data_IF_778806439662
#
_entry.id   IF_778806439662
#
_cell.length_a   1.000
_cell.length_b   1.000
_cell.length_c   1.000
_cell.angle_alpha   90.00
_cell.angle_beta   90.00
_cell.angle_gamma   90.00
#
_symmetry.space_group_name_H-M   'P 1'
#
loop_
_entity.id
_entity.type
_entity.pdbx_description
1 polymer ?
#
# COMPACT_ATOMS: atom_id res chain seq x y z
N UNK A 1 -30.48 -9.45 -5.94
CA UNK A 1 -29.13 -10.03 -5.54
C UNK A 1 -28.94 -11.16 -7.39
N UNK A 2 -27.98 -10.39 -8.17
CA UNK A 2 -27.67 -10.71 -9.26
C UNK A 2 -26.40 -11.62 -8.53
N UNK A 3 -26.78 -12.88 -9.21
CA UNK A 3 -25.56 -13.76 -8.58
C UNK A 3 -24.20 -13.48 -9.41
N UNK A 4 -23.43 -13.70 -8.90
CA UNK A 4 -21.58 -13.59 -9.66
C UNK A 4 -21.54 -14.00 -10.62
N UNK A 5 -22.03 -15.17 -10.62
CA UNK A 5 -21.83 -15.81 -11.94
C UNK A 5 -22.91 -15.13 -13.16
N UNK A 6 -24.00 -14.42 -13.28
CA UNK A 6 -24.14 -13.95 -14.39
C UNK A 6 -23.68 -12.98 -14.23
N UNK A 7 -23.04 -11.95 -13.77
CA UNK A 7 -21.87 -10.83 -13.81
C UNK A 7 -20.98 -11.28 -14.59
N UNK A 8 -20.16 -12.54 -14.23
CA UNK A 8 -19.29 -13.21 -14.51
C UNK A 8 -19.53 -13.71 -16.34
N UNK A 9 -20.40 -13.73 -16.32
CA UNK A 9 -20.80 -14.30 -18.04
C UNK A 9 -20.89 -13.11 -19.05
N UNK A 10 -21.62 -11.79 -18.33
CA UNK A 10 -21.58 -10.59 -19.12
C UNK A 10 -20.13 -10.21 -19.93
N UNK A 11 -19.23 -10.29 -18.77
CA UNK A 11 -18.06 -9.64 -18.74
C UNK A 11 -17.11 -10.28 -19.48
N UNK A 12 -17.52 -11.79 -19.67
CA UNK A 12 -16.73 -12.72 -20.74
C UNK A 12 -16.85 -12.25 -21.88
N UNK A 13 -18.27 -12.29 -22.00
CA UNK A 13 -19.28 -11.69 -23.41
C UNK A 13 -18.71 -10.52 -23.87
N UNK A 14 -18.55 -9.59 -23.21
CA UNK A 14 -18.03 -8.49 -23.26
C UNK A 14 -16.60 -8.08 -23.76
N UNK A 15 -15.92 -9.26 -23.30
CA UNK A 15 -13.98 -9.11 -23.39
C UNK A 15 -14.23 -10.14 -25.27
N UNK A 16 -15.24 -11.05 -25.15
CA UNK A 16 -14.84 -12.14 -26.38
C UNK A 16 -15.76 -11.12 -27.78
N UNK A 17 -16.51 -10.26 -27.80
CA UNK A 17 -16.96 -9.39 -28.39
C UNK A 17 -17.20 -7.85 -28.32
N UNK A 18 -15.84 -7.24 -28.15
CA UNK A 18 -15.79 -5.67 -28.06
C UNK A 18 -16.49 -5.00 -28.76
N UNK A 19 -17.35 -3.67 -28.41
CA UNK A 19 -18.19 -3.04 -29.00
C UNK A 19 -17.33 -2.36 -30.00
N UNK A 20 -17.00 -2.12 -31.34
CA UNK A 20 -16.23 -1.03 -32.26
C UNK A 20 -15.45 -0.23 -31.50
N UNK A 21 -14.71 -0.32 -31.95
CA UNK A 21 -12.88 1.05 -31.22
C UNK A 21 -12.86 0.93 -29.49
N UNK A 22 -13.30 -0.40 -28.68
CA UNK A 22 -13.35 -0.85 -27.63
C UNK A 22 -12.05 -1.54 -26.96
N UNK A 23 -11.04 -0.95 -26.59
CA UNK A 23 -10.02 -1.77 -25.71
C UNK A 23 -10.11 -2.09 -24.13
N UNK A 24 -9.96 -3.27 -24.00
CA UNK A 24 -9.99 -3.64 -22.76
C UNK A 24 -8.59 -3.65 -22.24
N UNK A 25 -8.27 -2.96 -20.94
CA UNK A 25 -6.75 -3.48 -20.18
C UNK A 25 -7.16 -3.78 -18.70
N UNK A 26 -7.27 -5.19 -18.69
CA UNK A 26 -7.26 -5.85 -17.66
C UNK A 26 -5.91 -6.09 -16.89
N UNK A 27 -5.61 -5.28 -15.60
CA UNK A 27 -4.04 -5.29 -14.85
C UNK A 27 -4.63 -6.52 -13.94
N UNK A 28 -3.63 -7.49 -13.49
CA UNK A 28 -3.57 -8.30 -12.62
C UNK A 28 -1.99 -8.68 -12.09
N UNK A 29 -2.12 -8.70 -10.83
CA UNK A 29 -0.58 -9.11 -10.88
C UNK A 29 -0.24 -10.09 -10.51
N UNK A 30 -0.37 -11.20 -11.14
CA UNK A 30 -0.51 -12.74 -11.97
C UNK A 30 -1.33 -12.91 -12.73
N UNK A 31 -0.55 -13.82 -13.37
CA UNK A 31 -1.40 -14.44 -14.77
C UNK A 31 -2.16 -15.27 -14.53
N UNK A 32 -1.79 -16.41 -13.27
CA UNK A 32 -2.06 -17.30 -12.60
C UNK A 32 -3.37 -16.90 -11.98
N UNK A 33 -3.95 -15.87 -11.80
CA UNK A 33 -4.83 -15.50 -10.83
C UNK A 33 -5.87 -14.81 -11.88
N UNK A 34 -5.75 -15.07 -13.13
CA UNK A 34 -6.89 -14.99 -13.52
C UNK A 34 -7.48 -15.74 -14.51
N UNK A 35 -8.73 -15.90 -14.49
CA UNK A 35 -9.35 -17.52 -15.39
C UNK A 35 -8.83 -17.48 -16.62
N UNK A 36 -8.92 -18.86 -16.61
CA UNK A 36 -8.36 -19.27 -18.06
C UNK A 36 -9.12 -18.73 -19.48
N UNK A 37 -10.02 -18.97 -19.06
CA UNK A 37 -11.30 -18.35 -20.29
C UNK A 37 -11.23 -17.09 -20.57
N UNK A 38 -10.60 -16.23 -19.49
CA UNK A 38 -10.17 -14.23 -20.21
C UNK A 38 -9.16 -14.66 -20.52
N UNK A 39 -8.15 -15.49 -19.93
CA UNK A 39 -6.20 -15.29 -20.52
C UNK A 39 -6.11 -15.53 -21.81
N UNK A 40 -6.88 -16.99 -22.16
CA UNK A 40 -7.12 -16.91 -23.85
C UNK A 40 -7.87 -16.19 -24.19
N UNK A 41 -8.58 -15.10 -24.33
CA UNK A 41 -8.82 -14.13 -24.91
C UNK A 41 -8.10 -12.38 -25.07
N UNK A 42 -6.87 -12.58 -23.90
CA UNK A 42 -6.36 -11.39 -23.74
C UNK A 42 -5.17 -11.86 -24.43
N UNK A 43 -3.99 -10.49 -24.90
CA UNK A 43 -2.88 -10.31 -25.14
C UNK A 43 -1.89 -10.16 -24.12
N UNK A 44 -1.06 -11.00 -23.41
CA UNK A 44 -0.50 -10.94 -22.16
C UNK A 44 0.37 -10.30 -22.59
N UNK A 45 0.66 -9.20 -21.53
CA UNK A 45 2.22 -7.68 -21.66
C UNK A 45 2.70 -7.98 -20.47
N UNK A 46 3.60 -8.58 -20.04
CA UNK A 46 4.33 -8.25 -18.63
C UNK A 46 5.39 -7.05 -18.63
N UNK A 47 4.81 -6.49 -17.46
CA UNK A 47 5.56 -5.35 -17.19
C UNK A 47 6.25 -5.91 -16.22
N UNK A 48 8.14 -5.44 -16.56
CA UNK A 48 8.61 -5.62 -15.57
C UNK A 48 9.21 -4.56 -14.40
N UNK A 49 9.27 -4.40 -13.07
CA UNK A 49 9.60 -3.86 -12.35
C UNK A 49 10.93 -2.46 -12.80
N UNK A 50 10.99 -1.32 -12.82
CA UNK A 50 11.85 -0.40 -13.45
C UNK A 50 12.92 -0.51 -12.44
N UNK A 51 13.43 -0.05 -13.55
CA UNK A 51 15.33 -0.31 -11.92
C UNK A 51 15.20 0.94 -11.66
N UNK A 52 16.13 1.10 -10.41
CA UNK A 52 16.10 2.44 -9.66
C UNK A 52 16.95 4.03 -10.24
N UNK A 53 17.59 3.46 -11.74
CA UNK A 53 18.07 4.10 -12.28
C UNK A 53 16.62 5.33 -13.62
N UNK A 54 16.04 3.81 -13.76
CA UNK A 54 15.06 4.19 -14.80
C UNK A 54 13.75 5.43 -14.31
N UNK A 55 13.36 4.89 -12.75
CA UNK A 55 13.15 5.69 -12.19
C UNK A 55 13.28 6.68 -11.41
N UNK A 56 14.40 7.15 -11.25
CA UNK A 56 15.33 8.32 -11.12
C UNK A 56 15.15 9.50 -12.51
N UNK A 57 15.60 8.90 -13.42
CA UNK A 57 15.76 9.65 -15.19
C UNK A 57 14.35 9.77 -15.03
N UNK A 58 13.29 9.29 -14.91
CA UNK A 58 11.74 9.55 -15.08
C UNK A 58 11.82 10.09 -14.32
N UNK A 59 11.96 11.05 -12.89
CA UNK A 59 11.31 11.79 -11.88
C UNK A 59 11.86 13.08 -12.24
N UNK A 60 13.58 13.19 -12.86
CA UNK A 60 14.00 14.22 -13.27
C UNK A 60 13.73 14.81 -14.33
N UNK A 61 13.27 13.60 -15.20
CA UNK A 61 12.85 14.59 -16.82
C UNK A 61 11.39 14.66 -16.73
N UNK A 62 10.24 14.03 -16.04
CA UNK A 62 9.38 14.42 -15.99
C UNK A 62 8.59 15.42 -15.09
N UNK A 63 9.38 15.33 -13.84
CA UNK A 63 8.92 16.02 -12.30
C UNK A 63 9.70 17.03 -11.96
N UNK A 64 11.01 17.67 -12.79
CA UNK A 64 11.80 18.12 -12.34
C UNK A 64 12.80 18.28 -11.00
N UNK A 65 12.37 17.36 -10.06
CA UNK A 65 13.21 16.70 -9.36
C UNK A 65 14.91 16.43 -9.06
N UNK A 66 15.60 16.95 -8.20
CA UNK A 66 16.76 16.96 -8.69
C UNK A 66 17.43 15.81 -8.58
N UNK A 67 18.36 15.42 -8.83
CA UNK A 67 19.01 13.58 -9.07
C UNK A 67 19.29 13.06 -7.83
N UNK A 68 19.42 13.72 -6.81
CA UNK A 68 19.84 13.33 -5.51
C UNK A 68 18.88 12.90 -5.07
N UNK A 69 17.83 13.77 -4.89
CA UNK A 69 16.51 13.57 -4.23
C UNK A 69 15.71 12.07 -5.21
N UNK A 70 16.00 12.46 -6.62
CA UNK A 70 14.96 10.87 -7.86
C UNK A 70 15.66 10.10 -7.20
N UNK A 71 16.77 9.72 -6.88
CA UNK A 71 17.85 8.56 -6.57
C UNK A 71 17.39 7.93 -5.50
N UNK A 72 17.29 8.58 -4.44
CA UNK A 72 16.97 8.40 -3.22
C UNK A 72 15.80 7.83 -3.10
N UNK A 73 14.67 8.62 -3.75
CA UNK A 73 13.57 8.03 -3.50
C UNK A 73 12.77 6.95 -4.71
N UNK A 74 13.81 6.99 -6.18
CA UNK A 74 13.57 5.56 -6.55
C UNK A 74 14.04 3.91 -5.75
N UNK A 75 14.81 4.80 -5.19
CA UNK A 75 15.52 3.41 -4.37
C UNK A 75 14.78 2.94 -3.27
N UNK A 76 14.39 3.96 -2.93
CA UNK A 76 13.64 4.30 -1.09
C UNK A 76 12.10 3.23 -1.93
N UNK A 77 11.54 3.20 -2.92
CA UNK A 77 10.41 2.53 -3.80
C UNK A 77 10.38 1.43 -3.77
N UNK A 78 11.47 0.94 -4.58
CA UNK A 78 11.82 -0.30 -4.92
C UNK A 78 10.98 -0.61 -6.28
N UNK A 79 10.95 0.34 -6.82
CA UNK A 79 10.36 0.45 -8.48
C UNK A 79 8.85 0.84 -8.39
N UNK A 80 7.66 1.33 -7.61
CA UNK A 80 6.91 2.15 -7.01
C UNK A 80 6.76 3.26 -7.92
N UNK A 81 6.89 3.97 -8.97
CA UNK A 81 6.65 4.65 -9.67
C UNK A 81 6.05 6.51 -8.54
N UNK A 82 4.93 6.08 -8.62
CA UNK A 82 4.05 6.83 -7.76
C UNK A 82 4.84 7.27 -6.28
N UNK A 83 5.21 5.93 -5.71
CA UNK A 83 5.75 6.18 -4.43
C UNK A 83 7.08 6.93 -4.08
N UNK A 84 7.80 7.13 -5.29
CA UNK A 84 8.97 7.78 -5.78
C UNK A 84 8.69 9.15 -6.04
N UNK A 85 7.43 9.38 -7.21
CA UNK A 85 6.98 10.97 -7.03
C UNK A 85 6.84 11.41 -5.74
N UNK A 86 6.02 10.78 -4.93
CA UNK A 86 5.85 10.94 -3.64
C UNK A 86 7.03 10.97 -2.29
N UNK A 87 7.86 10.37 -2.44
CA UNK A 87 8.79 10.39 -1.79
C UNK A 87 10.06 11.71 -2.16
N UNK A 88 9.88 12.07 -3.50
CA UNK A 88 10.75 12.95 -3.95
C UNK A 88 10.57 14.51 -3.93
N UNK A 89 8.73 14.50 -3.55
CA UNK A 89 8.40 15.71 -3.63
C UNK A 89 7.92 16.59 -2.24
N UNK A 90 7.41 15.40 -1.58
CA UNK A 90 6.84 15.68 -0.10
C UNK A 90 7.94 15.32 0.94
N UNK A 91 7.90 16.39 1.66
CA UNK A 91 8.48 16.31 2.46
C UNK A 91 8.15 15.22 3.96
N UNK A 92 7.06 15.74 4.14
CA UNK A 92 6.18 14.56 5.07
C UNK A 92 5.92 13.10 4.52
N UNK A 93 6.07 12.98 3.38
CA UNK A 93 6.27 11.62 2.97
C UNK A 93 7.45 10.34 3.49
N UNK A 94 8.64 11.73 3.33
CA UNK A 94 10.38 11.66 3.92
C UNK A 94 10.05 11.39 5.35
N UNK A 95 9.45 11.82 6.07
CA UNK A 95 9.15 12.02 7.19
C UNK A 95 8.46 10.95 7.83
N UNK A 96 7.12 10.83 7.62
CA UNK A 96 6.41 9.25 7.74
C UNK A 96 7.49 7.95 7.45
N UNK A 97 8.12 7.73 6.49
CA UNK A 97 8.64 6.93 5.91
C UNK A 97 10.05 6.46 6.87
N UNK A 98 11.03 7.47 7.28
CA UNK A 98 12.27 7.62 8.69
C UNK A 98 11.20 7.48 10.35
N UNK A 99 9.65 7.61 10.57
CA UNK A 99 9.31 7.35 11.44
C UNK A 99 8.92 5.81 11.24
N UNK A 100 8.61 5.00 10.48
CA UNK A 100 8.67 3.61 10.36
C UNK A 100 9.49 3.02 10.70
N UNK A 101 10.73 3.40 9.82
CA UNK A 101 12.17 2.83 9.81
C UNK A 101 12.48 2.80 11.16
N UNK A 102 12.24 3.80 12.32
CA UNK A 102 12.52 4.52 13.37
C UNK A 102 12.07 3.36 14.66
N UNK A 103 10.73 2.55 13.85
CA UNK A 103 9.98 1.70 15.19
C UNK A 103 11.38 0.64 15.52
N UNK A 104 11.89 -0.10 15.00
CA UNK A 104 12.90 -1.22 15.60
C UNK A 104 13.84 -0.44 16.34
N UNK A 105 14.52 0.63 16.64
CA UNK A 105 15.25 0.91 17.42
C UNK A 105 13.81 1.33 18.96
N UNK A 106 12.40 1.80 19.21
CA UNK A 106 11.82 2.36 19.95
C UNK A 106 11.09 1.12 20.50
N UNK A 107 11.18 -0.18 19.99
CA UNK A 107 10.62 -1.54 21.06
C UNK A 107 11.16 -2.05 22.47
N UNK A 108 11.78 -1.34 22.97
CA UNK A 108 12.30 -1.26 24.41
C UNK A 108 11.74 -2.15 25.08
N UNK A 109 9.84 -2.19 25.48
CA UNK A 109 8.90 -2.64 26.67
C UNK A 109 7.36 -3.09 25.23
N UNK A 110 6.66 -3.66 26.59
CA UNK A 110 5.48 -3.70 25.92
C UNK A 110 4.52 -2.32 25.97
N UNK A 111 4.92 -1.41 26.65
CA UNK A 111 3.97 -0.38 26.24
C UNK A 111 4.60 0.41 25.05
N UNK A 112 5.74 0.41 24.45
CA UNK A 112 6.23 0.97 23.58
C UNK A 112 6.08 0.40 21.97
N UNK A 113 5.98 -1.41 22.13
CA UNK A 113 5.26 -1.86 20.90
C UNK A 113 3.70 -1.27 20.91
N UNK A 114 3.20 -1.62 21.64
CA UNK A 114 1.78 -0.55 21.54
C UNK A 114 1.44 0.47 21.09
N UNK A 115 2.09 1.15 21.57
CA UNK A 115 2.33 2.96 21.17
C UNK A 115 2.92 3.12 19.58
N UNK A 116 3.88 2.31 19.87
CA UNK A 116 4.30 2.62 17.75
C UNK A 116 3.39 1.49 16.92
N UNK A 117 2.27 0.82 17.32
CA UNK A 117 1.40 0.24 16.80
C UNK A 117 0.05 0.80 16.71
N UNK A 118 -0.22 1.89 17.97
CA UNK A 118 -1.49 2.69 17.66
C UNK A 118 -1.11 3.61 16.69
N UNK A 119 0.44 4.40 16.93
CA UNK A 119 0.95 5.64 16.05
C UNK A 119 0.92 4.85 14.49
N UNK A 120 1.23 3.83 14.42
CA UNK A 120 1.59 3.75 12.43
C UNK A 120 -0.17 3.31 12.15
N UNK A 121 -0.95 3.26 13.39
CA UNK A 121 -2.52 2.55 12.75
C UNK A 121 -3.20 3.96 12.17
N UNK A 122 -2.89 5.01 13.00
CA UNK A 122 -2.92 6.49 13.14
C UNK A 122 -3.01 7.04 11.85
N UNK A 123 -1.46 7.38 11.40
CA UNK A 123 -1.00 7.98 10.50
C UNK A 123 -1.38 6.79 9.29
N UNK A 124 -1.49 6.01 9.23
CA UNK A 124 -2.27 5.13 8.05
C UNK A 124 -3.35 5.40 7.84
N UNK A 125 -4.37 5.91 8.91
CA UNK A 125 -6.20 6.26 8.62
C UNK A 125 -5.95 7.57 8.47
N UNK A 126 -5.08 8.27 8.78
CA UNK A 126 -4.92 9.86 8.75
C UNK A 126 -4.66 10.34 7.43
N UNK A 127 -3.30 9.45 6.70
CA UNK A 127 -3.09 9.42 5.26
C UNK A 127 -4.40 8.67 4.42
N UNK A 128 -4.67 7.41 4.74
CA UNK A 128 -6.35 7.47 3.93
C UNK A 128 -7.02 8.20 3.82
N UNK A 129 -7.48 9.22 4.72
CA UNK A 129 -8.67 9.92 4.80
C UNK A 129 -8.26 11.26 4.02
N UNK A 130 -6.87 12.14 3.81
CA UNK A 130 -6.14 12.93 2.87
C UNK A 130 -6.26 12.94 1.66
N UNK A 131 -6.21 11.07 1.69
CA UNK A 131 -6.27 10.98 0.22
C UNK A 131 -8.28 10.90 -0.34
N UNK A 132 -8.36 10.12 0.31
CA UNK A 132 -10.05 9.79 0.11
C UNK A 132 -11.08 10.95 0.20
N UNK A 133 -10.50 11.89 1.20
CA UNK A 133 -11.53 12.95 1.15
C UNK A 133 -11.85 14.14 0.08
N UNK A 134 -10.80 14.52 -0.85
CA UNK A 134 -11.40 15.51 -1.75
C UNK A 134 -11.82 14.68 -3.03
N UNK A 135 -11.79 13.23 -3.24
CA UNK A 135 -12.47 12.39 -4.06
C UNK A 135 -14.28 11.97 -3.34
N UNK A 136 -14.35 12.29 -2.12
CA UNK A 136 -15.25 11.95 -1.86
C UNK A 136 -16.82 13.05 -1.72
N UNK A 137 -15.47 13.93 -1.49
CA UNK A 137 -16.54 15.59 -1.28
C UNK A 137 -17.32 15.80 -2.80
N UNK A 138 -16.15 15.75 -3.65
CA UNK A 138 -16.42 15.77 -5.16
C UNK A 138 -17.48 14.68 -6.17
N UNK A 139 -17.57 13.78 -5.55
CA UNK A 139 -18.15 12.00 -6.16
C UNK A 139 -19.91 12.83 -5.38
N UNK A 140 -19.58 13.39 -4.02
CA UNK A 140 -20.74 13.66 -3.32
C UNK A 140 -21.98 15.07 -4.13
N UNK A 141 -20.78 16.12 -4.49
CA UNK A 141 -20.98 16.76 -4.74
C UNK A 141 -21.73 17.04 -6.82
N UNK A 142 -21.41 16.25 -7.16
CA UNK A 142 -21.73 15.82 -8.50
C UNK A 142 -23.39 15.00 -8.41
N UNK A 143 -23.00 13.95 -7.39
CA UNK A 143 -24.33 13.48 -7.36
C UNK A 143 -25.26 14.32 -6.72
N UNK A 144 -25.12 15.11 -5.78
CA UNK A 144 -26.36 16.05 -5.40
C UNK A 144 -26.82 16.93 -6.70
N UNK A 145 -25.89 17.45 -7.74
CA UNK A 145 -26.16 18.02 -8.38
C UNK A 145 -26.66 17.54 -10.00
N UNK A 146 -26.53 15.87 -9.87
CA UNK A 146 -27.34 15.12 -10.96
C UNK A 146 -28.43 14.93 -10.81
N UNK A 147 -29.32 15.13 -9.12
CA UNK A 147 -30.24 14.83 -8.84
C UNK A 147 -30.84 15.90 -8.73
N UNK A 148 -30.52 17.53 -8.99
CA UNK A 148 -31.53 18.75 -9.31
C UNK A 148 -31.24 19.06 -7.84
N UNK A 149 -30.55 19.21 -6.51
CA UNK A 149 -30.37 20.38 -5.54
C UNK A 149 -30.29 21.83 -6.24
N UNK A 150 -31.43 22.51 -6.65
CA UNK A 150 -31.30 23.42 -6.88
C UNK A 150 -32.41 24.05 -7.81
N UNK A 151 -33.85 22.87 -8.57
CA UNK A 151 -34.72 22.63 -8.97
C UNK A 151 -35.84 23.02 -7.84
N UNK A 152 -36.22 24.09 -7.32
CA UNK A 152 -37.51 24.61 -6.78
C UNK A 152 -38.32 24.50 -8.08
N UNK A 153 -39.41 23.07 -8.37
CA UNK A 153 -40.42 23.02 -9.46
C UNK A 153 -41.24 21.64 -9.18
N UNK A 154 -42.08 22.29 -8.14
CA UNK A 154 -43.18 20.34 -8.88
C UNK A 154 -43.03 19.32 -8.91
N UNK A 155 -43.05 19.10 -8.16
CA UNK A 155 -44.12 17.37 -8.33
C UNK A 155 -43.24 16.11 -8.14
N UNK A 156 -42.19 15.70 -7.71
CA UNK A 156 -42.06 14.48 -7.57
C UNK A 156 -41.31 13.99 -6.32
N UNK A 157 -43.06 13.12 -5.50
CA UNK A 157 -42.65 12.80 -4.27
C UNK A 157 -42.00 11.36 -4.10
N UNK A 158 -41.24 11.24 -5.23
CA UNK A 158 -40.38 10.19 -5.33
C UNK A 158 -38.70 10.29 -5.54
N UNK A 159 -38.32 11.84 -5.41
CA UNK A 159 -36.85 11.79 -5.68
C UNK A 159 -36.23 12.56 -4.24
N UNK A 160 -36.95 12.55 -3.21
CA UNK A 160 -36.49 12.21 -2.32
C UNK A 160 -35.69 10.73 -1.23
N UNK A 161 -36.96 10.30 -1.73
CA UNK A 161 -36.09 8.56 -1.49
C UNK A 161 -35.06 8.62 -1.78
N UNK A 162 -34.90 8.76 -3.63
CA UNK A 162 -34.14 8.24 -4.66
C UNK A 162 -32.67 8.90 -4.36
N UNK A 163 -32.47 9.97 -3.94
CA UNK A 163 -31.52 10.76 -3.54
C UNK A 163 -30.97 10.02 -2.00
N UNK A 164 -31.80 9.70 -0.85
CA UNK A 164 -31.60 9.50 0.09
C UNK A 164 -30.69 8.00 -0.01
N UNK A 165 -31.34 7.23 -1.08
CA UNK A 165 -30.65 5.95 -1.11
C UNK A 165 -29.32 5.81 -2.09
N UNK A 166 -28.81 7.04 -3.24
CA UNK A 166 -28.44 6.97 -3.88
C UNK A 166 -26.70 7.51 -2.71
N UNK A 167 -26.97 8.42 -2.01
CA UNK A 167 -25.89 8.96 -1.06
C UNK A 167 -25.54 7.75 -0.11
N UNK A 168 -26.74 7.17 0.81
CA UNK A 168 -26.24 5.64 1.43
C UNK A 168 -25.44 5.17 0.81
N UNK A 169 -25.75 4.59 -0.53
CA UNK A 169 -24.50 3.64 -1.76
C UNK A 169 -23.82 4.61 -1.85
N UNK A 170 -23.50 5.58 -2.04
CA UNK A 170 -22.00 6.21 -2.18
C UNK A 170 -21.55 6.22 -0.77
N UNK A 171 -21.72 6.51 0.36
CA UNK A 171 -21.07 6.25 1.60
C UNK A 171 -20.67 5.44 1.69
N UNK A 172 -21.15 4.00 1.22
CA UNK A 172 -21.20 2.55 1.85
C UNK A 172 -19.34 2.28 0.92
N UNK A 173 -19.75 2.94 -0.03
CA UNK A 173 -18.87 2.71 -1.89
C UNK A 173 -17.27 3.79 -0.93
N UNK A 174 -17.66 4.97 0.00
CA UNK A 174 -16.48 6.10 0.31
C UNK A 174 -16.06 5.37 1.52
N UNK A 175 -16.62 4.47 2.33
CA UNK A 175 -16.06 3.98 3.40
C UNK A 175 -15.45 2.52 2.88
N UNK A 176 -15.89 1.80 2.23
CA UNK A 176 -15.05 0.66 1.49
C UNK A 176 -13.38 1.39 1.02
N UNK A 177 -13.64 2.48 0.17
CA UNK A 177 -12.21 2.67 -0.24
C UNK A 177 -11.27 3.61 1.00
N UNK A 178 -11.85 3.77 1.71
CA UNK A 178 -11.19 4.58 2.88
C UNK A 178 -10.52 3.44 3.13
N UNK A 179 -11.11 2.27 3.83
CA UNK A 179 -10.67 1.53 4.53
C UNK A 179 -9.54 0.24 3.63
N UNK A 180 -9.47 0.23 2.73
CA UNK A 180 -8.94 -0.09 1.36
C UNK A 180 -7.47 0.80 1.43
N UNK A 181 -7.74 1.98 1.28
CA UNK A 181 -7.29 3.15 1.26
C UNK A 181 -5.94 2.71 2.44
N UNK A 182 -6.11 2.43 3.91
CA UNK A 182 -5.77 2.64 4.76
C UNK A 182 -4.76 1.39 4.87
N UNK A 183 -5.50 0.29 4.86
CA UNK A 183 -4.64 -1.27 4.39
C UNK A 183 -3.30 -1.03 3.45
N UNK A 184 -3.67 -0.27 2.68
CA UNK A 184 -2.35 -0.06 1.31
C UNK A 184 -1.51 0.59 2.10
N UNK A 185 -2.11 2.19 2.38
CA UNK A 185 -0.68 2.62 3.29
C UNK A 185 -0.25 1.89 4.26
N UNK A 186 -0.86 0.76 5.28
CA UNK A 186 -0.19 0.12 6.03
C UNK A 186 0.40 -1.18 5.49
N UNK A 187 0.67 -1.28 4.84
CA UNK A 187 0.84 -2.09 3.89
C UNK A 187 2.10 -1.67 3.32
N UNK A 188 2.36 -0.41 2.50
CA UNK A 188 3.40 0.42 2.47
C UNK A 188 4.66 0.30 3.79
N UNK A 189 4.08 0.96 4.84
CA UNK A 189 4.51 0.78 5.91
C UNK A 189 5.57 -0.44 6.28
N UNK A 190 4.48 -1.34 6.02
CA UNK A 190 5.19 -2.96 6.42
C UNK A 190 5.96 -3.26 5.33
N UNK A 191 6.12 -3.21 4.38
CA UNK A 191 7.26 -2.98 2.72
C UNK A 191 8.83 -2.24 3.06
N UNK A 192 8.57 -0.93 3.94
CA UNK A 192 9.60 -0.40 4.25
C UNK A 192 10.50 -1.18 5.14
N UNK A 193 9.73 -1.47 6.26
CA UNK A 193 10.44 -2.57 7.79
C UNK A 193 11.00 -3.63 6.81
N UNK A 194 10.25 -4.23 6.29
CA UNK A 194 10.78 -5.54 5.24
C UNK A 194 12.25 -5.21 4.52
N UNK A 195 12.12 -3.72 3.80
CA UNK A 195 13.53 -3.38 3.21
C UNK A 195 14.29 -3.15 4.39
N UNK A 196 14.54 -2.64 4.93
CA UNK A 196 14.80 -2.60 6.94
C UNK A 196 15.71 -3.63 7.29
N UNK A 197 14.71 -4.68 7.73
CA UNK A 197 15.15 -5.53 8.17
C UNK A 197 15.99 -6.67 6.66
N UNK A 198 15.83 -6.81 5.86
CA UNK A 198 16.76 -6.78 4.32
C UNK A 198 18.16 -6.71 4.31
N UNK A 199 18.08 -5.15 4.34
CA UNK A 199 19.64 -4.45 4.86
C UNK A 199 20.17 -5.00 5.91
N UNK A 200 19.81 -4.81 7.25
CA UNK A 200 20.22 -5.80 8.67
C UNK A 200 20.96 -7.19 8.05
N UNK A 201 19.66 -7.83 7.17
CA UNK A 201 20.46 -9.49 6.80
C UNK A 201 21.52 -9.34 5.78
N UNK A 202 21.29 -8.22 4.74
CA UNK A 202 22.55 -8.11 3.91
C UNK A 202 23.65 -7.88 4.70
N UNK A 203 24.15 -6.51 5.62
CA UNK A 203 24.96 -6.49 6.49
C UNK A 203 25.36 -7.72 7.54
N UNK A 204 24.56 -8.38 8.03
CA UNK A 204 24.78 -9.62 8.77
C UNK A 204 25.81 -10.63 7.76
N UNK A 205 25.70 -10.56 6.80
CA UNK A 205 26.09 -11.50 5.45
C UNK A 205 27.15 -11.12 5.13
N UNK A 206 27.90 -9.82 5.34
CA UNK A 206 29.08 -9.33 4.74
C UNK A 206 28.52 -8.72 3.59
N UNK A 207 27.33 -9.16 3.01
CA UNK A 207 26.93 -8.86 0.97
C UNK A 207 26.86 -7.62 0.86
N UNK A 208 26.98 -6.01 2.01
CA UNK A 208 27.40 -4.89 1.61
C UNK A 208 28.80 -4.91 1.50
N UNK A 209 29.39 -4.74 0.16
CA UNK A 209 30.64 -3.75 -0.20
C UNK A 209 30.81 -2.26 -0.20
N UNK A 210 30.23 -2.07 -1.01
CA UNK A 210 30.12 -0.12 -0.74
C UNK A 210 28.42 0.46 -0.16
N UNK A 211 28.45 0.97 0.76
CA UNK A 211 27.52 1.57 1.78
C UNK A 211 26.71 1.91 1.27
N UNK A 212 27.24 2.94 0.20
CA UNK A 212 26.53 3.78 -0.28
C UNK A 212 25.44 3.26 -1.58
N UNK A 213 25.53 2.20 -2.26
CA UNK A 213 24.46 1.88 -3.43
C UNK A 213 24.15 0.78 -3.36
N UNK A 214 24.12 -0.04 -2.16
CA UNK A 214 23.65 -1.32 -1.76
C UNK A 214 22.31 -1.55 -0.93
N UNK A 215 22.36 -0.67 -0.10
CA UNK A 215 21.11 -0.37 1.33
C UNK A 215 19.92 0.38 0.43
N UNK A 216 18.62 -0.35 0.49
CA UNK A 216 17.20 0.20 0.19
C UNK A 216 17.20 1.71 1.01
N UNK A 217 17.85 1.41 1.97
CA UNK A 217 17.35 2.50 3.27
C UNK A 217 19.34 3.26 3.51
N UNK A 218 19.92 3.63 2.68
CA UNK A 218 21.25 4.18 2.97
C UNK A 218 21.00 5.24 4.31
N UNK A 219 19.70 5.60 4.55
CA UNK A 219 19.99 6.87 5.63
C UNK A 219 19.72 6.29 6.54
N UNK A 220 19.49 5.01 6.91
CA UNK A 220 19.38 3.87 8.12
C UNK A 220 20.52 3.25 8.62
N UNK A 221 21.71 3.74 7.70
CA UNK A 221 22.70 2.97 7.54
C UNK A 221 23.58 2.41 9.35
N UNK A 222 23.47 3.73 10.00
CA UNK A 222 24.09 3.55 11.58
C UNK A 222 22.81 2.54 12.24
N UNK A 223 21.89 2.74 12.23
CA UNK A 223 20.67 1.88 12.96
C UNK A 223 20.93 0.19 11.95
N UNK A 224 21.15 0.24 10.89
CA UNK A 224 20.97 -1.47 10.26
C UNK A 224 22.66 -1.83 10.54
N UNK A 225 23.91 -1.18 10.70
CA UNK A 225 24.99 -1.38 11.41
C UNK A 225 24.80 -2.05 12.88
N UNK A 226 23.50 -1.34 13.51
CA UNK A 226 23.74 -1.41 15.23
C UNK A 226 22.88 -2.71 15.04
N UNK A 227 22.14 -2.61 14.44
CA UNK A 227 21.20 -4.00 14.64
C UNK A 227 21.61 -4.98 14.26
N UNK A 228 22.39 -4.87 12.65
CA UNK A 228 23.30 -6.10 12.62
C UNK A 228 24.05 -7.05 13.71
N UNK A 229 25.09 -5.54 14.41
CA UNK A 229 25.68 -6.10 15.35
C UNK A 229 25.17 -7.06 16.80
N UNK A 230 23.64 -6.33 16.71
CA UNK A 230 23.24 -6.46 18.40
C UNK A 230 22.41 -7.94 17.93
N UNK A 231 22.37 -8.57 16.97
CA UNK A 231 21.50 -9.43 16.46
C UNK A 231 21.88 -10.32 15.46
N UNK A 232 21.43 -12.08 15.69
CA UNK A 232 21.93 -12.97 14.24
C UNK A 232 20.76 -13.15 13.51
N UNK A 233 21.49 -13.40 11.86
CA UNK A 233 20.78 -13.77 11.11
C UNK A 233 19.39 -14.33 11.41
N UNK A 234 19.24 -15.50 11.99
CA UNK A 234 17.93 -16.11 12.09
C UNK A 234 17.11 -15.32 13.14
N UNK A 235 17.36 -14.51 14.00
CA UNK A 235 16.38 -13.73 14.67
C UNK A 235 16.24 -12.27 13.91
N UNK A 236 17.01 -12.14 12.56
CA UNK A 236 16.50 -11.08 11.52
C UNK A 236 15.77 -11.59 10.56
N UNK A 237 15.84 -12.77 10.37
CA UNK A 237 14.81 -13.62 9.57
C UNK A 237 13.09 -13.80 9.87
N UNK A 238 13.72 -14.27 11.50
CA UNK A 238 12.27 -14.38 12.30
C UNK A 238 11.39 -13.04 12.32
N UNK A 239 11.89 -11.54 12.31
CA UNK A 239 11.32 -10.40 12.18
C UNK A 239 10.91 -10.29 10.41
N UNK A 240 11.47 -10.74 9.92
CA UNK A 240 10.92 -10.40 8.30
C UNK A 240 9.54 -11.37 8.11
N UNK A 241 9.71 -12.97 8.60
CA UNK A 241 8.26 -13.46 8.54
C UNK A 241 7.38 -12.94 9.49
N UNK A 242 7.67 -12.21 10.67
CA UNK A 242 6.90 -11.69 11.19
C UNK A 242 6.13 -10.13 10.80
N UNK A 243 7.02 -10.17 9.70
CA UNK A 243 6.25 -8.72 8.44
C UNK A 243 5.19 -9.02 7.40
N UNK A 244 6.10 -10.34 7.02
CA UNK A 244 4.98 -11.70 5.99
C UNK A 244 3.66 -11.55 6.98
N UNK A 245 3.90 -12.25 8.18
CA UNK A 245 2.25 -12.49 8.65
C UNK A 245 1.37 -11.32 8.78
N UNK A 246 2.15 -10.54 8.91
CA UNK A 246 1.11 -9.07 9.52
C UNK A 246 0.69 -8.21 8.26
N UNK A 247 1.27 -8.76 7.14
CA UNK A 247 0.87 -8.50 5.96
C UNK A 247 -0.18 -9.23 5.03
N UNK A 248 -0.59 -10.79 5.41
CA UNK A 248 -1.44 -12.08 5.23
C UNK A 248 -2.41 -11.60 6.12
N UNK A 249 -2.36 -11.34 6.93
CA UNK A 249 -3.59 -11.15 8.41
C UNK A 249 -4.26 -9.92 8.28
N UNK A 250 -3.40 -8.53 7.28
CA UNK A 250 -4.63 -7.19 6.74
C UNK A 250 -5.41 -7.70 5.29
N UNK A 251 -4.56 -8.29 4.87
CA UNK A 251 -5.26 -9.09 3.27
C UNK A 251 -6.35 -9.88 3.53
N UNK A 252 -6.27 -11.04 4.84
CA UNK A 252 -7.63 -12.05 4.81
C UNK A 252 -8.54 -11.24 6.00
N UNK A 253 -8.46 -9.62 6.20
CA UNK A 253 -9.35 -8.37 6.83
C UNK A 253 -9.46 -8.95 8.62
N UNK A 254 -8.12 -9.20 9.08
CA UNK A 254 -8.01 -9.40 10.84
C UNK A 254 -7.92 -6.99 11.15
N UNK A 255 -8.76 -7.08 11.91
CA UNK A 255 -7.92 -5.48 12.30
C UNK A 255 -6.87 -4.95 12.59
N UNK A 256 -6.47 -3.75 11.48
CA UNK A 256 -5.23 -3.37 11.43
C UNK A 256 -5.06 -3.17 12.97
N UNK A 257 -4.98 -2.71 13.87
CA UNK A 257 -4.66 -2.45 15.33
C UNK A 257 -4.28 -4.31 15.49
N UNK A 258 -5.15 -5.02 15.60
CA UNK A 258 -4.44 -6.11 16.24
C UNK A 258 -3.51 -6.99 15.45
N UNK A 259 -3.67 -6.59 14.19
CA UNK A 259 -2.33 -7.33 13.35
C UNK A 259 -1.26 -6.52 13.58
N UNK A 260 -0.98 -5.23 13.84
CA UNK A 260 0.19 -4.22 13.84
C UNK A 260 0.70 -4.42 15.46
N UNK A 261 -0.31 -4.65 16.38
CA UNK A 261 0.10 -4.60 17.80
C UNK A 261 0.68 -6.22 17.99
N UNK A 262 0.38 -7.02 17.04
CA UNK A 262 1.04 -8.52 17.06
C UNK A 262 2.56 -8.23 16.28
N UNK A 263 2.56 -7.08 15.30
CA UNK A 263 3.78 -6.99 14.49
C UNK A 263 4.90 -6.60 15.64
N UNK A 264 4.34 -5.21 16.48
CA UNK A 264 5.59 -4.85 17.08
C UNK A 264 5.71 -5.62 18.24
N UNK A 265 5.12 -6.28 18.55
CA UNK A 265 5.62 -7.38 19.82
C UNK A 265 6.61 -8.64 19.53
N UNK A 266 6.14 -8.86 18.03
CA UNK A 266 6.81 -10.19 17.50
C UNK A 266 8.39 -9.60 16.47
N UNK A 267 8.73 -8.20 16.56
CA UNK A 267 9.53 -7.74 16.05
C UNK A 267 10.13 -7.25 17.11
N UNK A 268 10.26 -7.36 18.91
CA UNK A 268 10.76 -7.12 19.29
C UNK A 268 11.18 -8.18 20.24
N UNK A 269 10.64 -9.63 20.33
CA UNK A 269 11.32 -10.99 20.55
C UNK A 269 11.00 -11.40 19.56
N UNK A 270 11.05 -12.35 18.40
CA UNK A 270 10.85 -13.49 17.79
C UNK A 270 11.19 -14.42 18.47
N UNK A 271 11.93 -14.73 18.80
CA UNK A 271 12.77 -16.15 19.98
C UNK A 271 11.14 -16.55 20.55
N UNK A 272 10.06 -16.16 20.87
CA UNK A 272 9.09 -16.99 21.57
C UNK A 272 8.11 -17.60 20.74
N UNK A 273 8.32 -17.34 19.76
CA UNK A 273 7.19 -18.04 19.11
C UNK A 273 7.73 -19.97 18.65
N UNK A 274 8.71 -20.45 19.11
CA UNK A 274 9.57 -21.98 18.72
C UNK A 274 8.93 -22.64 19.47
N UNK A 275 7.73 -22.80 20.70
CA UNK A 275 7.48 -23.87 21.62
C UNK A 275 6.33 -24.58 21.41
N UNK A 276 5.93 -24.43 20.15
CA UNK A 276 4.28 -25.28 19.60
C UNK A 276 4.31 -25.63 17.84
N UNK A 277 5.16 -26.76 17.69
CA UNK A 277 4.94 -27.26 16.60
C UNK A 277 5.24 -28.96 17.17
#
# INVERSE_FOLDING_TARGET
VRSVTETSIIFIKAIEEPPPRAVWLLCTPSVEDVLPTIRSRCRHVMLKTPAPQDVADYLVAAEGVDAESALFAAHASQGHVGRARALARDESARHRRRDILSIPARLSNLRMCLTSAEAMVTTAKEDARAITEPLDEREREDLLLAWGEGAEGRGVKGGARGVKGALKELEDRQKSRNTRTQRDQLDRALLDLLGFYRDVLAQQFGAVTDQANQFINAEMSSEIQRLASESDPVETMWRIDAIETARLALDANVAPQLAIEALTIDLRRPSLRRSGS
#
